data_IF_046978580247
#
_entry.id   IF_046978580247
#
_cell.length_a   1.000
_cell.length_b   1.000
_cell.length_c   1.000
_cell.angle_alpha   90.00
_cell.angle_beta   90.00
_cell.angle_gamma   90.00
#
_symmetry.space_group_name_H-M   'P 1'
#
loop_
_entity.id
_entity.type
_entity.pdbx_description
1 polymer ?
#
# COMPACT_ATOMS: atom_id res chain seq x y z
N UNK A 1 -8.31 -35.55 16.96
CA UNK A 1 -7.29 -35.25 16.19
C UNK A 1 -7.36 -35.49 15.06
N UNK A 2 -8.18 -34.51 14.20
CA UNK A 2 -8.28 -34.54 12.54
C UNK A 2 -8.10 -33.88 11.88
N UNK A 3 -7.01 -32.96 11.51
CA UNK A 3 -6.97 -32.56 10.58
C UNK A 3 -7.74 -31.53 9.64
N UNK A 4 -8.30 -30.47 10.54
CA UNK A 4 -8.65 -29.21 9.85
C UNK A 4 -7.43 -28.32 10.15
N UNK A 5 -6.06 -27.97 10.14
CA UNK A 5 -5.89 -26.49 9.64
C UNK A 5 -6.00 -26.57 9.01
N UNK A 6 -7.00 -25.41 9.02
CA UNK A 6 -7.47 -23.72 8.41
C UNK A 6 -6.25 -23.52 7.20
N UNK A 7 -7.28 -24.04 6.03
CA UNK A 7 -6.04 -23.30 4.79
C UNK A 7 -5.78 -22.05 4.74
N UNK A 8 -5.94 -21.31 5.63
CA UNK A 8 -6.24 -19.91 5.77
C UNK A 8 -4.34 -19.51 6.01
N UNK A 9 -4.03 -18.52 5.10
CA UNK A 9 -2.36 -17.74 4.96
C UNK A 9 -2.76 -16.75 5.28
N UNK A 10 -1.94 -15.99 6.07
CA UNK A 10 -2.01 -14.48 6.03
C UNK A 10 -1.15 -13.89 4.45
N UNK A 11 -1.50 -13.14 3.68
CA UNK A 11 -0.74 -12.68 2.85
C UNK A 11 -0.58 -11.51 2.73
N UNK A 12 -0.43 -10.94 2.02
CA UNK A 12 0.14 -9.07 2.01
C UNK A 12 -0.04 -8.53 0.73
N UNK A 13 -0.03 -7.66 0.86
CA UNK A 13 -0.29 -6.70 -0.74
C UNK A 13 0.59 -5.32 -0.05
N UNK A 14 1.76 -5.19 -0.70
CA UNK A 14 2.61 -3.65 -0.73
C UNK A 14 1.80 -2.69 -1.46
N UNK A 15 1.51 -1.43 -0.92
CA UNK A 15 1.42 -0.38 -2.04
C UNK A 15 2.17 0.76 -1.30
N UNK A 16 3.16 1.55 -2.05
CA UNK A 16 3.44 2.69 -1.72
C UNK A 16 3.02 4.14 -2.37
N UNK A 17 2.48 4.63 -1.14
CA UNK A 17 1.65 6.33 -1.72
C UNK A 17 2.94 7.49 -1.43
N UNK A 18 2.78 8.51 -1.66
CA UNK A 18 3.45 9.78 -1.98
C UNK A 18 3.18 10.29 -0.41
N UNK A 19 4.06 10.89 0.28
CA UNK A 19 4.74 11.18 1.56
C UNK A 19 3.25 12.59 1.37
N UNK A 20 2.14 12.80 0.50
CA UNK A 20 1.92 13.84 0.48
C UNK A 20 0.69 13.43 0.46
N UNK A 21 0.49 12.20 0.39
CA UNK A 21 -1.14 11.42 0.65
C UNK A 21 -1.57 11.51 1.88
N UNK A 22 -3.04 11.51 1.78
CA UNK A 22 -3.74 11.59 3.52
C UNK A 22 -3.35 9.88 3.51
N UNK A 23 -2.53 9.60 4.90
CA UNK A 23 -2.55 8.07 4.88
C UNK A 23 -3.29 7.36 5.73
N UNK A 24 -4.35 8.28 6.33
CA UNK A 24 -5.82 7.48 6.74
C UNK A 24 -6.75 7.08 5.94
N UNK A 25 -6.97 8.15 4.78
CA UNK A 25 -8.17 7.66 3.70
C UNK A 25 -6.95 6.59 2.73
N UNK A 26 -6.06 6.38 2.51
CA UNK A 26 -5.24 5.33 1.97
C UNK A 26 -5.69 3.80 3.13
N UNK A 27 -5.02 4.28 4.28
CA UNK A 27 -5.59 2.77 4.84
C UNK A 27 -6.66 2.39 4.98
N UNK A 28 -7.81 3.33 4.89
CA UNK A 28 -9.21 2.56 4.71
C UNK A 28 -9.49 2.08 3.53
N UNK A 29 -9.07 2.58 2.23
CA UNK A 29 -9.20 2.43 0.78
C UNK A 29 -8.58 0.77 0.67
N UNK A 30 -7.48 0.63 1.10
CA UNK A 30 -6.69 -0.55 1.35
C UNK A 30 -7.92 -2.04 2.43
N UNK A 31 -7.98 -1.69 3.68
CA UNK A 31 -8.59 -2.07 4.28
C UNK A 31 -10.20 -2.81 3.56
N UNK A 32 -10.66 -1.28 2.70
CA UNK A 32 -12.29 -1.94 2.33
C UNK A 32 -12.25 -3.08 1.29
N UNK A 33 -10.78 -2.64 -0.07
CA UNK A 33 -10.51 -3.22 -0.83
C UNK A 33 -10.38 -5.11 0.07
N UNK A 34 -9.58 -5.07 1.12
CA UNK A 34 -9.48 -6.50 1.28
C UNK A 34 -10.48 -7.29 2.24
N UNK A 35 -11.51 -6.58 2.44
CA UNK A 35 -12.62 -6.99 3.16
C UNK A 35 -13.65 -7.03 1.98
N UNK A 36 -13.85 -6.87 0.81
CA UNK A 36 -14.60 -6.85 -0.16
C UNK A 36 -14.07 -8.50 -0.74
N UNK A 37 -12.76 -8.80 -1.39
CA UNK A 37 -12.15 -9.63 -1.89
C UNK A 37 -11.94 -10.87 -0.49
N UNK A 38 -11.72 -10.98 0.38
CA UNK A 38 -11.73 -11.31 1.76
C UNK A 38 -12.74 -12.29 2.63
N UNK A 39 -13.79 -11.66 2.23
CA UNK A 39 -14.70 -12.14 2.61
C UNK A 39 -15.30 -13.30 3.42
N UNK A 40 -15.25 -14.68 2.85
CA UNK A 40 -15.00 -15.62 3.06
C UNK A 40 -13.67 -16.01 4.49
N UNK A 41 -12.57 -15.50 4.08
CA UNK A 41 -11.50 -15.63 5.00
C UNK A 41 -11.99 -14.98 6.70
N UNK A 42 -12.31 -13.64 6.26
CA UNK A 42 -13.20 -13.02 7.47
C UNK A 42 -13.96 -13.99 8.24
N UNK A 43 -15.36 -14.33 7.34
CA UNK A 43 -16.05 -15.02 8.16
C UNK A 43 -15.52 -16.16 8.91
N UNK A 44 -14.66 -16.94 8.38
CA UNK A 44 -13.94 -18.28 8.70
C UNK A 44 -13.18 -17.81 10.18
N UNK A 45 -12.37 -17.03 10.17
CA UNK A 45 -11.34 -17.13 11.15
C UNK A 45 -11.56 -15.95 11.71
N UNK A 46 -12.83 -15.36 11.67
CA UNK A 46 -12.55 -13.59 12.32
C UNK A 46 -11.77 -12.69 12.53
N UNK A 47 -10.15 -12.95 12.00
CA UNK A 47 -9.18 -11.54 11.51
C UNK A 47 -9.80 -11.14 10.22
N UNK A 48 -9.83 -9.69 11.28
CA UNK A 48 -10.03 -8.60 10.26
C UNK A 48 -8.47 -7.90 9.60
N UNK A 49 -8.99 -7.82 8.24
CA UNK A 49 -7.47 -6.79 7.52
C UNK A 49 -6.98 -5.60 8.18
N UNK A 50 -5.46 -5.55 8.19
CA UNK A 50 -4.90 -4.28 8.81
C UNK A 50 -3.92 -3.53 7.91
N UNK A 51 -3.06 -2.64 8.63
CA UNK A 51 -2.26 -2.13 7.23
C UNK A 51 -1.09 -1.76 7.70
N UNK A 52 -0.09 -2.00 7.84
CA UNK A 52 1.13 -1.72 8.77
C UNK A 52 2.32 -0.95 7.94
N UNK A 53 2.88 0.13 8.37
CA UNK A 53 3.91 1.03 7.12
C UNK A 53 5.29 1.32 7.80
N UNK A 54 5.86 1.62 6.93
CA UNK A 54 7.33 1.77 6.94
C UNK A 54 7.74 2.99 5.95
N UNK A 55 8.26 3.56 5.91
CA UNK A 55 8.76 4.87 5.50
C UNK A 55 10.00 4.21 4.58
N UNK A 56 9.71 4.98 2.98
CA UNK A 56 10.42 4.52 1.73
C UNK A 56 11.18 5.91 1.22
N UNK A 57 11.79 5.50 0.12
CA UNK A 57 13.21 6.66 -0.17
C UNK A 57 11.79 7.62 -1.37
N UNK A 58 10.75 7.04 -1.50
CA UNK A 58 9.80 8.00 -2.69
C UNK A 58 8.23 8.36 -1.68
N UNK A 59 8.32 7.60 -0.26
CA UNK A 59 6.59 7.73 0.06
C UNK A 59 6.85 6.80 0.84
N UNK A 60 5.10 6.26 1.66
CA UNK A 60 5.24 5.39 2.71
C UNK A 60 4.83 4.16 2.28
N UNK A 61 5.18 3.05 2.70
CA UNK A 61 5.33 1.77 2.22
C UNK A 61 3.66 1.35 3.06
N UNK A 62 2.93 1.27 2.65
CA UNK A 62 1.46 0.86 3.30
C UNK A 62 1.65 -0.81 3.02
N UNK A 63 1.59 -1.76 3.67
CA UNK A 63 1.57 -3.20 3.76
C UNK A 63 0.29 -3.95 4.25
N UNK A 64 -0.95 -4.01 3.12
CA UNK A 64 -2.09 -4.23 3.36
C UNK A 64 -1.78 -5.98 4.26
N UNK A 65 -2.31 -6.60 5.15
CA UNK A 65 -2.21 -8.01 5.26
C UNK A 65 -3.73 -8.21 5.45
N UNK A 66 -3.95 -9.57 5.29
CA UNK A 66 -5.30 -10.22 5.17
C UNK A 66 -5.15 -11.95 4.98
N UNK A 67 -6.26 -12.32 5.59
CA UNK A 67 -6.41 -13.81 5.70
C UNK A 67 -6.90 -14.39 4.10
N UNK A 68 -6.25 -15.47 3.71
CA UNK A 68 -6.93 -15.81 2.77
C UNK A 68 -6.57 -17.84 2.19
N UNK A 69 -7.73 -18.21 1.50
CA UNK A 69 -7.45 -19.81 0.97
C UNK A 69 -5.76 -19.74 0.24
N UNK A 70 -5.42 -20.54 1.03
CA UNK A 70 -3.65 -20.37 0.32
C UNK A 70 -4.04 -21.27 -1.47
N UNK A 71 -5.10 -21.21 -1.88
CA UNK A 71 -5.15 -21.95 -3.49
C UNK A 71 -5.71 -20.67 -3.80
N UNK A 72 -6.56 -19.53 -3.24
CA UNK A 72 -6.78 -18.81 -3.77
C UNK A 72 -5.93 -17.34 -3.53
N UNK A 73 -4.99 -17.41 -3.33
CA UNK A 73 -3.95 -16.01 -2.54
C UNK A 73 -3.45 -15.23 -4.15
N UNK A 74 -3.29 -16.39 -4.85
CA UNK A 74 -3.18 -15.12 -6.06
C UNK A 74 -4.12 -14.34 -7.05
N UNK A 75 -5.03 -15.36 -6.62
CA UNK A 75 -6.58 -14.78 -7.29
C UNK A 75 -7.49 -13.43 -6.72
N UNK A 76 -6.94 -13.73 -5.16
CA UNK A 76 -7.79 -13.01 -4.10
C UNK A 76 -6.40 -11.54 -4.02
N UNK A 77 -5.48 -11.69 -4.40
CA UNK A 77 -4.74 -10.54 -4.23
C UNK A 77 -4.67 -9.84 -5.39
N UNK A 78 -4.64 -10.55 -6.43
CA UNK A 78 -5.07 -9.67 -7.65
C UNK A 78 -6.21 -8.63 -7.91
N UNK A 79 -7.16 -9.32 -7.42
CA UNK A 79 -8.38 -8.75 -7.25
C UNK A 79 -8.58 -6.95 -6.33
N UNK A 80 -7.69 -7.82 -5.18
CA UNK A 80 -7.13 -6.66 -4.29
C UNK A 80 -6.55 -5.62 -4.50
N UNK A 81 -5.75 -6.01 -5.27
CA UNK A 81 -4.92 -4.67 -6.33
C UNK A 81 -5.48 -4.05 -7.36
N UNK A 82 -6.32 -4.44 -7.94
CA UNK A 82 -7.58 -3.81 -9.30
C UNK A 82 -8.67 -3.12 -8.63
N UNK A 83 -9.11 -3.23 -7.16
CA UNK A 83 -10.04 -2.70 -6.48
C UNK A 83 -9.40 -1.52 -6.57
N UNK A 84 -7.51 -1.59 -5.57
CA UNK A 84 -6.96 -0.16 -4.79
C UNK A 84 -6.72 0.67 -5.91
N UNK A 85 -6.03 0.25 -7.21
CA UNK A 85 -6.05 0.84 -8.58
C UNK A 85 -7.37 2.14 -8.81
N UNK A 86 -8.69 1.01 -8.61
CA UNK A 86 -9.89 1.75 -8.77
C UNK A 86 -9.95 2.81 -7.91
N UNK A 87 -9.92 2.14 -6.46
CA UNK A 87 -10.21 3.55 -5.70
C UNK A 87 -9.22 4.61 -5.25
N UNK A 88 -7.78 4.37 -6.20
CA UNK A 88 -6.98 5.29 -5.84
C UNK A 88 -7.36 6.15 -7.41
N UNK A 89 -7.87 5.66 -8.04
CA UNK A 89 -8.00 6.57 -9.66
C UNK A 89 -8.93 7.78 -9.20
N UNK A 90 -9.97 7.46 -8.94
CA UNK A 90 -11.09 7.97 -8.45
C UNK A 90 -10.87 8.86 -7.04
N UNK A 91 -9.61 9.13 -6.64
CA UNK A 91 -9.64 9.90 -5.24
C UNK A 91 -8.25 10.96 -5.17
N UNK A 92 -8.41 12.26 -4.90
CA UNK A 92 -7.73 13.68 -5.04
C UNK A 92 -6.70 13.17 -3.67
N UNK A 93 -6.75 12.77 -2.49
CA UNK A 93 -6.13 12.91 -1.54
C UNK A 93 -5.09 11.86 -1.50
N UNK A 94 -4.89 10.85 -2.35
CA UNK A 94 -4.02 9.26 -2.21
C UNK A 94 -3.52 9.46 -3.38
N UNK A 95 -2.21 9.23 -3.91
CA UNK A 95 -1.55 9.25 -5.03
C UNK A 95 -0.37 8.18 -4.70
N UNK A 96 -0.15 7.06 -5.75
CA UNK A 96 0.99 6.04 -5.52
C UNK A 96 2.20 6.82 -6.04
N UNK A 97 3.27 6.16 -5.20
CA UNK A 97 4.15 7.31 -5.26
C UNK A 97 5.59 6.53 -6.83
N UNK A 98 5.70 7.18 -7.25
CA UNK A 98 6.70 7.05 -8.36
C UNK A 98 8.14 7.85 -8.01
N UNK A 99 9.48 6.56 -8.12
CA UNK A 99 10.25 7.55 -7.93
C UNK A 99 10.35 8.50 -8.72
N UNK A 100 11.10 9.44 -7.93
CA UNK A 100 11.32 11.04 -8.50
C UNK A 100 12.44 11.73 -8.18
N UNK A 101 13.57 12.30 -8.93
CA UNK A 101 14.45 13.07 -8.62
C UNK A 101 14.70 14.40 -8.27
N UNK A 102 14.65 14.95 -7.23
CA UNK A 102 14.78 16.46 -7.51
C UNK A 102 16.94 17.09 -7.44
N UNK A 103 16.49 17.37 -8.83
CA UNK A 103 18.11 17.95 -8.93
C UNK A 103 18.52 19.35 -9.02
N UNK A 104 19.19 19.59 -7.89
CA UNK A 104 19.61 21.30 -7.01
C UNK A 104 20.77 21.67 -8.04
N UNK A 105 21.16 22.17 -9.27
CA UNK A 105 22.06 22.37 -9.92
C UNK A 105 22.94 23.58 -9.25
N UNK A 106 23.92 23.41 -8.76
CA UNK A 106 25.23 24.10 -8.37
C UNK A 106 26.05 24.55 -9.11
N UNK A 107 26.39 25.40 -10.64
CA UNK A 107 26.83 25.87 -10.86
C UNK A 107 28.69 26.06 -10.26
N UNK A 108 29.66 25.17 -10.35
CA UNK A 108 31.30 25.51 -10.00
C UNK A 108 31.61 26.70 -10.08
N UNK A 109 31.86 27.73 -9.38
CA UNK A 109 32.24 29.14 -9.90
C UNK A 109 30.84 30.48 -9.44
N UNK A 110 30.25 30.25 -8.39
CA UNK A 110 29.52 31.32 -8.42
C UNK A 110 29.83 32.79 -8.02
N UNK A 111 29.47 33.99 -8.06
CA UNK A 111 29.96 35.20 -7.98
C UNK A 111 31.27 35.51 -7.20
N UNK A 112 32.07 35.55 -7.00
CA UNK A 112 32.97 36.60 -5.76
C UNK A 112 32.49 37.23 -5.70
N UNK A 113 31.63 37.75 -4.92
CA UNK A 113 30.86 39.23 -4.16
C UNK A 113 32.38 40.20 -4.36
N UNK A 114 31.89 41.35 -5.39
CA UNK A 114 32.66 42.72 -5.28
C UNK A 114 32.06 43.34 -4.31
N UNK A 115 32.59 43.32 -3.35
CA UNK A 115 33.02 44.67 -2.18
C UNK A 115 32.62 46.15 -3.21
N UNK A 116 31.70 46.76 -2.63
CA UNK A 116 31.53 48.02 -3.06
C UNK A 116 31.49 48.78 -1.96
#
# INVERSE_FOLDING_TARGET
NYTFQTNFILDEVPVLVTYESDIEEATQLLIEAARVHAEIAIKETGEEPYVRAELGDSGIRLRLRYQTLAKERQKISSAIVFDIVNKFGGNDKVEFAYPHTEVIYRPKGGPVAKEA
#
